data_IF_712680554566
#
_entry.id   IF_712680554566
#
_cell.length_a   1.000
_cell.length_b   1.000
_cell.length_c   1.000
_cell.angle_alpha   90.00
_cell.angle_beta   90.00
_cell.angle_gamma   90.00
#
_symmetry.space_group_name_H-M   'P 1'
#
loop_
_entity.id
_entity.type
_entity.pdbx_description
1 polymer ?
#
# COMPACT_ATOMS: atom_id res chain seq x y z
N UNK A 1 -63.17 -6.34 9.95
CA UNK A 1 -61.82 -5.43 8.93
C UNK A 1 -60.23 -5.99 9.19
N UNK A 2 -59.97 -6.91 8.81
CA UNK A 2 -58.16 -7.23 9.40
C UNK A 2 -57.34 -6.39 8.54
N UNK A 3 -56.42 -5.72 8.91
CA UNK A 3 -55.75 -4.56 8.25
C UNK A 3 -54.12 -5.39 8.53
N UNK A 4 -53.77 -6.10 7.17
CA UNK A 4 -52.50 -6.92 6.93
C UNK A 4 -51.77 -5.17 6.54
N UNK A 5 -50.98 -5.29 7.21
CA UNK A 5 -49.80 -4.21 7.24
C UNK A 5 -48.27 -5.26 6.93
N UNK A 6 -48.10 -5.09 5.43
CA UNK A 6 -46.98 -5.73 4.83
C UNK A 6 -46.19 -4.99 5.12
N UNK A 7 -44.90 -5.70 6.28
CA UNK A 7 -43.32 -5.48 6.76
C UNK A 7 -42.58 -5.40 5.17
N UNK A 8 -42.30 -4.17 4.90
CA UNK A 8 -41.00 -4.44 3.82
C UNK A 8 -39.83 -3.76 4.07
N UNK A 9 -39.15 -5.33 4.50
CA UNK A 9 -37.98 -5.66 4.37
C UNK A 9 -37.10 -5.29 3.06
N UNK A 10 -36.14 -4.16 3.31
CA UNK A 10 -35.22 -3.14 2.52
C UNK A 10 -33.89 -4.15 2.92
N UNK A 11 -33.68 -5.15 1.92
CA UNK A 11 -32.26 -5.54 2.13
C UNK A 11 -31.61 -4.32 1.79
N UNK A 12 -30.42 -4.20 2.50
CA UNK A 12 -29.57 -3.13 2.05
C UNK A 12 -27.93 -4.04 1.54
N UNK A 13 -28.10 -4.22 0.42
CA UNK A 13 -26.65 -4.75 0.06
C UNK A 13 -25.53 -4.02 0.39
N UNK A 14 -24.78 -4.58 1.44
CA UNK A 14 -22.84 -3.91 1.98
C UNK A 14 -22.64 -4.34 0.11
N UNK A 15 -21.99 -3.69 -0.26
CA UNK A 15 -21.54 -3.53 -0.92
C UNK A 15 -19.71 -3.95 -0.29
N UNK A 16 -19.25 -4.91 -0.31
CA UNK A 16 -17.85 -4.96 0.27
C UNK A 16 -17.13 -5.04 -0.88
N UNK A 17 -16.27 -3.73 -0.41
CA UNK A 17 -15.39 -3.07 -1.96
C UNK A 17 -13.70 -4.23 -1.50
N UNK A 18 -13.85 -5.38 -2.18
CA UNK A 18 -12.44 -6.05 -2.29
C UNK A 18 -11.05 -5.35 -2.22
N UNK A 19 -10.67 -5.94 -1.34
CA UNK A 19 -9.40 -5.23 -1.20
C UNK A 19 -8.55 -5.46 -2.48
N UNK A 20 -7.40 -4.07 -2.79
CA UNK A 20 -6.59 -4.19 -3.66
C UNK A 20 -5.62 -5.43 -3.81
N UNK A 21 -5.96 -6.20 -4.83
CA UNK A 21 -5.37 -7.71 -5.00
C UNK A 21 -3.63 -7.64 -5.49
N UNK A 22 -3.36 -6.12 -6.19
CA UNK A 22 -1.89 -6.27 -6.59
C UNK A 22 -1.17 -7.00 -6.80
N UNK A 23 -1.57 -8.66 -6.90
CA UNK A 23 -0.84 -10.01 -7.07
C UNK A 23 0.09 -9.80 -8.17
N UNK A 24 -0.01 -9.04 -9.42
CA UNK A 24 1.01 -8.77 -10.10
C UNK A 24 2.29 -9.05 -10.13
N UNK A 25 2.41 -8.32 -8.98
CA UNK A 25 4.16 -8.17 -8.04
C UNK A 25 4.25 -9.35 -7.38
N UNK A 26 4.16 -10.43 -7.11
CA UNK A 26 4.40 -11.53 -6.42
C UNK A 26 4.31 -12.81 -7.04
N UNK A 27 5.38 -13.24 -7.27
CA UNK A 27 5.28 -15.19 -7.41
C UNK A 27 3.75 -16.03 -7.51
N UNK A 28 3.54 -16.62 -8.62
CA UNK A 28 1.96 -17.52 -8.52
C UNK A 28 0.82 -16.60 -7.85
N UNK A 29 0.95 -14.91 -7.85
CA UNK A 29 -0.07 -14.26 -7.29
C UNK A 29 -0.42 -14.60 -5.52
N UNK A 30 0.71 -14.95 -4.77
CA UNK A 30 0.69 -15.39 -3.43
C UNK A 30 1.48 -14.26 -2.67
N UNK A 31 1.13 -13.52 -1.92
CA UNK A 31 1.72 -12.79 -0.83
C UNK A 31 2.65 -13.43 0.26
N UNK A 32 3.82 -13.25 0.58
CA UNK A 32 4.21 -13.35 2.19
C UNK A 32 3.48 -13.00 2.74
N UNK A 33 3.23 -14.36 4.14
CA UNK A 33 2.28 -14.57 5.16
C UNK A 33 3.26 -14.05 6.31
N UNK A 34 2.45 -13.09 6.94
CA UNK A 34 2.86 -12.72 8.58
C UNK A 34 2.97 -13.62 9.38
N UNK A 35 4.12 -14.74 9.75
CA UNK A 35 4.33 -15.11 10.71
C UNK A 35 4.12 -15.34 12.29
N UNK A 36 4.53 -13.79 12.27
CA UNK A 36 4.01 -13.30 13.55
C UNK A 36 3.44 -12.44 14.06
N UNK A 37 2.42 -13.02 14.65
CA UNK A 37 0.88 -12.51 14.76
C UNK A 37 0.85 -10.99 15.39
N UNK A 38 1.66 -10.90 16.31
CA UNK A 38 1.91 -9.36 16.81
C UNK A 38 1.91 -8.14 15.90
N UNK A 39 2.63 -8.90 15.12
CA UNK A 39 2.79 -7.64 13.44
C UNK A 39 1.22 -7.36 12.44
N UNK A 40 0.38 -8.18 12.54
CA UNK A 40 -0.81 -8.40 11.95
C UNK A 40 -1.73 -6.92 12.32
N UNK A 41 -1.97 -6.22 13.44
CA UNK A 41 -2.59 -5.65 13.90
C UNK A 41 -1.92 -4.16 13.36
N UNK A 42 -3.16 -3.35 12.67
CA UNK A 42 -3.21 -2.18 11.92
C UNK A 42 -2.04 -2.09 10.41
N UNK A 43 -1.69 -3.42 10.04
CA UNK A 43 -1.42 -3.49 8.78
C UNK A 43 -2.53 -3.47 7.66
N UNK A 44 -1.79 -2.87 6.34
CA UNK A 44 -2.59 -2.44 5.20
C UNK A 44 -1.77 -2.50 3.68
N UNK A 45 -2.44 -3.33 3.48
CA UNK A 45 -1.96 -3.69 1.71
C UNK A 45 -1.92 -2.18 1.25
N UNK A 46 -1.25 -2.07 0.31
CA UNK A 46 -0.84 -0.17 -0.36
C UNK A 46 -0.16 -0.82 -2.17
N UNK A 47 -1.31 -0.68 -2.48
CA UNK A 47 -1.29 -1.00 -4.52
C UNK A 47 -0.84 0.60 -5.01
N UNK A 48 0.75 0.17 -5.32
CA UNK A 48 1.12 1.40 -6.85
C UNK A 48 0.79 0.95 -8.08
N UNK A 49 1.12 1.60 -8.91
CA UNK A 49 1.60 1.19 -10.10
C UNK A 49 2.31 0.43 -10.58
N UNK A 50 3.31 0.21 -9.95
CA UNK A 50 4.80 -0.69 -9.82
C UNK A 50 5.22 -1.09 -9.31
N UNK A 51 4.60 -1.23 -7.46
CA UNK A 51 4.51 -2.04 -6.37
C UNK A 51 3.55 -2.30 -5.34
N UNK A 52 3.97 -3.30 -4.53
CA UNK A 52 3.30 -3.36 -3.64
C UNK A 52 3.44 -3.24 -2.52
N UNK A 53 2.69 -2.69 -1.01
CA UNK A 53 3.80 -2.63 0.03
C UNK A 53 2.44 -2.98 1.37
N UNK A 54 3.38 -4.15 2.07
CA UNK A 54 2.49 -4.53 3.56
C UNK A 54 2.69 -3.58 4.68
N UNK A 55 1.95 -2.42 4.79
CA UNK A 55 2.16 -1.23 5.73
C UNK A 55 2.21 -1.77 6.80
N UNK A 56 2.80 -1.39 8.08
CA UNK A 56 2.26 -1.53 9.17
C UNK A 56 1.92 -0.30 9.89
N UNK A 57 0.90 0.00 10.15
CA UNK A 57 0.36 1.18 11.38
C UNK A 57 0.96 1.44 13.15
N UNK A 58 1.36 0.19 13.15
CA UNK A 58 2.51 0.27 14.62
C UNK A 58 3.75 0.78 14.33
N UNK A 59 4.78 0.20 13.24
CA UNK A 59 6.35 0.99 13.34
C UNK A 59 6.44 1.71 12.53
N UNK A 60 4.96 2.43 11.65
CA UNK A 60 4.94 3.82 10.54
C UNK A 60 6.06 3.07 9.76
N UNK A 61 6.00 2.19 8.94
CA UNK A 61 6.66 1.78 7.88
C UNK A 61 6.23 0.49 7.23
N UNK A 62 6.83 -0.33 5.95
CA UNK A 62 6.91 -1.37 5.08
C UNK A 62 7.16 -2.97 6.29
N UNK A 63 6.48 -3.29 6.42
CA UNK A 63 6.89 -4.89 6.62
C UNK A 63 7.64 -5.51 5.56
N UNK A 64 7.28 -5.18 4.20
CA UNK A 64 8.04 -5.58 3.21
C UNK A 64 7.07 -4.65 1.85
N UNK A 65 8.16 -5.00 0.74
CA UNK A 65 7.54 -4.64 -0.47
C UNK A 65 7.88 -5.21 -1.43
N UNK A 66 6.92 -5.26 -2.75
CA UNK A 66 7.40 -6.06 -3.73
C UNK A 66 6.91 -5.66 -5.07
N UNK A 67 7.74 -5.80 -5.63
CA UNK A 67 7.99 -5.10 -7.35
C UNK A 67 7.98 -6.35 -8.46
N UNK A 68 7.79 -6.32 -9.73
CA UNK A 68 8.18 -7.49 -10.56
C UNK A 68 9.14 -6.50 -11.79
N UNK A 69 10.25 -7.04 -11.21
CA UNK A 69 11.32 -5.99 -12.24
C UNK A 69 11.05 -6.84 -13.67
N UNK A 70 11.66 -6.05 -14.59
CA UNK A 70 11.88 -6.85 -16.11
C UNK A 70 13.28 -5.95 -16.14
N UNK A 71 14.14 -6.42 -17.26
CA UNK A 71 15.02 -6.09 -17.78
C UNK A 71 15.01 -4.97 -18.47
N UNK A 72 13.73 -4.44 -19.48
CA UNK A 72 13.46 -3.49 -20.23
C UNK A 72 12.85 -2.30 -19.38
N UNK A 73 12.57 -2.68 -18.01
CA UNK A 73 12.23 -1.28 -17.15
C UNK A 73 13.63 -1.10 -16.45
N UNK A 74 14.92 -1.66 -16.13
CA UNK A 74 15.93 -1.39 -15.81
C UNK A 74 16.39 -0.55 -16.46
N UNK A 75 16.81 -1.12 -18.09
CA UNK A 75 17.46 -0.27 -19.13
C UNK A 75 16.82 1.37 -18.89
N UNK A 76 15.47 0.89 -19.21
CA UNK A 76 14.75 2.13 -19.37
C UNK A 76 15.09 3.27 -18.20
N UNK A 77 15.59 2.81 -17.21
CA UNK A 77 15.42 3.61 -16.05
C UNK A 77 16.90 4.35 -15.37
N UNK A 78 18.32 3.41 -16.25
CA UNK A 78 19.35 4.11 -16.30
C UNK A 78 19.91 5.37 -16.48
N UNK A 79 19.28 5.90 -17.54
CA UNK A 79 19.59 7.52 -17.78
C UNK A 79 18.26 8.43 -17.05
N UNK A 80 17.92 8.07 -16.21
CA UNK A 80 16.54 8.99 -15.51
C UNK A 80 17.07 9.50 -14.33
N UNK A 81 16.91 10.80 -14.40
CA UNK A 81 17.65 11.49 -13.21
C UNK A 81 16.21 11.36 -12.06
N UNK A 82 17.07 10.64 -10.73
CA UNK A 82 16.20 10.88 -10.00
C UNK A 82 16.07 11.76 -8.62
N UNK A 83 14.73 12.21 -8.75
CA UNK A 83 13.57 13.12 -7.96
C UNK A 83 13.83 12.39 -6.67
N UNK A 84 13.92 13.65 -5.56
CA UNK A 84 14.16 13.90 -4.34
C UNK A 84 12.62 14.65 -3.58
N UNK A 85 11.70 13.41 -4.29
CA UNK A 85 10.15 13.82 -3.84
C UNK A 85 9.60 12.98 -2.93
N UNK A 86 9.51 13.06 -1.92
CA UNK A 86 8.85 12.82 -1.04
C UNK A 86 7.33 13.25 0.11
N UNK A 87 6.12 12.43 -0.30
CA UNK A 87 5.16 12.68 0.40
C UNK A 87 4.46 11.67 1.53
N UNK A 88 3.56 12.02 2.20
CA UNK A 88 2.72 11.18 2.87
C UNK A 88 1.96 10.37 2.21
N UNK A 89 1.21 9.38 2.71
CA UNK A 89 0.75 8.21 2.01
C UNK A 89 -0.72 8.67 2.38
N UNK A 90 -1.46 9.45 2.00
CA UNK A 90 -2.47 9.64 2.42
C UNK A 90 -3.57 8.84 2.67
N UNK A 91 -3.48 7.38 2.09
CA UNK A 91 -4.16 6.60 2.08
C UNK A 91 -4.57 5.51 3.72
N UNK A 92 -3.90 6.35 4.76
CA UNK A 92 -3.03 5.78 5.94
C UNK A 92 -3.92 6.55 7.08
N UNK A 93 -4.65 6.12 7.86
CA UNK A 93 -5.07 6.48 9.13
C UNK A 93 -4.09 7.61 9.78
N UNK A 94 -4.53 8.76 10.11
CA UNK A 94 -3.80 9.90 10.95
C UNK A 94 -3.58 9.04 12.04
N UNK A 95 -1.74 9.07 12.09
CA UNK A 95 -1.15 8.86 13.11
C UNK A 95 -0.48 7.17 13.10
N UNK A 96 -1.03 6.75 11.55
CA UNK A 96 -0.27 4.86 11.13
C UNK A 96 1.17 5.40 10.03
N UNK A 97 1.02 6.50 9.57
CA UNK A 97 2.19 6.30 8.92
C UNK A 97 3.34 6.97 9.49
N UNK A 98 4.51 7.06 7.99
CA UNK A 98 5.50 8.28 9.23
C UNK A 98 5.49 9.45 8.20
N UNK A 99 5.99 10.68 9.39
CA UNK A 99 5.84 11.92 8.50
C UNK A 99 6.86 12.58 7.65
N UNK A 100 7.08 13.97 7.03
CA UNK A 100 8.07 14.31 6.81
C UNK A 100 8.58 14.66 7.58
N UNK A 101 7.61 15.38 9.36
CA UNK A 101 8.38 16.24 10.21
C UNK A 101 9.13 15.04 11.42
N UNK A 102 8.59 13.63 11.48
CA UNK A 102 9.16 12.49 11.98
C UNK A 102 10.93 12.64 11.07
N UNK A 103 11.04 13.11 10.40
CA UNK A 103 12.64 13.13 9.41
C UNK A 103 13.22 13.93 10.05
N UNK A 104 12.35 15.14 10.11
CA UNK A 104 13.29 17.04 10.47
C UNK A 104 14.13 16.63 11.24
N UNK A 105 15.39 16.60 11.40
CA UNK A 105 16.30 16.82 12.51
C UNK A 105 16.73 15.55 13.34
N UNK A 106 15.97 14.50 12.82
CA UNK A 106 16.03 13.23 13.29
C UNK A 106 17.67 12.42 14.00
N UNK A 107 18.33 12.66 12.70
CA UNK A 107 19.74 11.97 12.09
C UNK A 107 19.31 11.36 11.63
N UNK A 108 18.08 11.16 10.94
CA UNK A 108 17.58 9.66 9.84
C UNK A 108 17.07 10.41 8.55
N UNK A 109 17.78 9.55 7.15
CA UNK A 109 17.41 9.94 6.20
C UNK A 109 15.85 9.27 5.79
N UNK A 110 15.34 10.02 5.11
CA UNK A 110 13.93 9.27 4.27
C UNK A 110 14.27 8.32 2.95
N UNK A 111 14.11 6.92 3.22
CA UNK A 111 14.17 6.07 2.14
C UNK A 111 13.24 5.68 1.35
N UNK A 112 13.56 5.18 -0.27
CA UNK A 112 12.38 4.59 -0.69
C UNK A 112 12.25 3.55 -0.49
N UNK A 113 10.23 3.20 -0.80
CA UNK A 113 9.92 1.46 -0.10
C UNK A 113 10.32 0.82 -1.44
N UNK A 114 10.95 1.55 -2.66
CA UNK A 114 10.92 0.87 -3.69
C UNK A 114 12.21 1.87 -4.44
N UNK A 115 13.04 1.18 -5.24
CA UNK A 115 14.07 1.60 -6.02
C UNK A 115 13.86 2.47 -7.11
N UNK A 116 14.52 4.15 -6.36
CA UNK A 116 14.24 5.23 -7.49
C UNK A 116 14.24 5.01 -9.31
N UNK A 117 15.18 3.95 -9.66
CA UNK A 117 15.24 3.29 -10.70
C UNK A 117 13.81 3.13 -11.71
N UNK A 118 12.96 2.40 -11.10
CA UNK A 118 11.81 1.99 -11.33
C UNK A 118 10.56 2.79 -10.84
N UNK A 119 10.42 3.75 -10.00
CA UNK A 119 9.17 4.86 -10.15
C UNK A 119 8.76 5.70 -11.51
N UNK A 120 10.10 5.62 -12.16
CA UNK A 120 10.52 7.11 -12.46
C UNK A 120 9.30 6.54 -14.52
N UNK A 121 8.85 5.67 -14.73
CA UNK A 121 8.23 5.72 -15.99
C UNK A 121 6.34 5.45 -15.56
N UNK A 122 6.19 5.99 -14.49
CA UNK A 122 4.61 6.02 -14.33
C UNK A 122 4.50 7.46 -13.46
N UNK A 123 5.37 8.87 -13.99
CA UNK A 123 5.01 9.93 -13.22
C UNK A 123 4.82 10.75 -14.34
#
# INVERSE_FOLDING_TARGET
MKKWFACLLVAFAANASAAPSCTQFTPNAQWPVLTNQKMAPKTRMLCYSDFAVMHSGITHGPLWSAEHLTRDHIEAAKDMVRTNKFFEEERLPDGEGATLADYRRSGFDRGHNQSPAENILNA
#
